data_IF_254089601051
#
_entry.id   IF_254089601051
#
_cell.length_a   1.000
_cell.length_b   1.000
_cell.length_c   1.000
_cell.angle_alpha   90.00
_cell.angle_beta   90.00
_cell.angle_gamma   90.00
#
_symmetry.space_group_name_H-M   'P 1'
#
loop_
_entity.id
_entity.type
_entity.pdbx_description
1 polymer ?
#
# COMPACT_ATOMS: atom_id res chain seq x y z
N UNK A 1 -12.17 7.67 -11.27
CA UNK A 1 -10.53 7.53 -10.77
C UNK A 1 -9.31 8.30 -11.16
N UNK A 2 -8.84 9.09 -10.78
CA UNK A 2 -7.65 9.72 -11.30
C UNK A 2 -6.48 9.49 -11.08
N UNK A 3 -5.28 9.34 -11.48
CA UNK A 3 -4.12 8.59 -11.33
C UNK A 3 -2.79 10.15 -10.89
N UNK A 4 -2.16 9.60 -9.87
CA UNK A 4 -1.15 10.72 -9.41
C UNK A 4 0.53 10.45 -9.64
N UNK A 5 1.32 10.25 -10.63
CA UNK A 5 2.18 9.29 -10.39
C UNK A 5 3.62 10.67 -10.14
N UNK A 6 4.16 9.86 -8.97
CA UNK A 6 5.78 10.69 -8.70
C UNK A 6 6.78 9.55 -9.26
N UNK A 7 7.80 9.71 -8.50
CA UNK A 7 9.21 9.20 -9.07
C UNK A 7 8.97 7.49 -8.81
N UNK A 8 8.54 7.63 -7.47
CA UNK A 8 8.41 5.99 -6.89
C UNK A 8 7.17 5.13 -6.47
N UNK A 9 5.72 6.40 -6.71
CA UNK A 9 4.69 5.91 -6.62
C UNK A 9 3.55 6.13 -7.75
N UNK A 10 2.99 5.41 -7.84
CA UNK A 10 1.90 5.98 -8.84
C UNK A 10 0.55 5.64 -7.55
N UNK A 11 -0.62 7.07 -7.60
CA UNK A 11 -1.88 6.72 -6.59
C UNK A 11 -2.55 6.74 -7.24
N UNK A 12 -3.72 5.99 -6.85
CA UNK A 12 -4.82 6.27 -7.05
C UNK A 12 -5.76 6.80 -6.15
N UNK A 13 -6.27 7.86 -6.59
CA UNK A 13 -7.59 8.95 -6.29
C UNK A 13 -8.94 8.91 -6.64
N UNK A 14 -9.87 8.74 -5.81
CA UNK A 14 -11.28 9.49 -6.32
C UNK A 14 -11.31 10.37 -7.20
N UNK A 15 -12.06 10.19 -7.96
CA UNK A 15 -12.00 11.66 -8.58
C UNK A 15 -12.66 12.85 -8.16
N UNK A 16 -13.58 12.41 -6.94
CA UNK A 16 -14.40 14.09 -5.98
C UNK A 16 -13.44 13.64 -4.47
N UNK A 17 -12.32 14.60 -4.33
CA UNK A 17 -11.98 14.70 -3.45
C UNK A 17 -12.83 14.38 -1.84
N UNK A 18 -12.68 13.33 -1.19
CA UNK A 18 -13.71 13.54 0.40
C UNK A 18 -12.71 13.76 1.73
N UNK A 19 -13.64 14.45 2.70
CA UNK A 19 -13.24 14.57 4.18
C UNK A 19 -12.76 13.17 4.37
N UNK A 20 -11.43 13.34 4.90
CA UNK A 20 -11.29 12.14 5.84
C UNK A 20 -10.97 12.76 7.28
N UNK A 21 -11.69 12.17 8.27
CA UNK A 21 -11.37 12.31 9.55
C UNK A 21 -10.28 12.21 9.73
N UNK A 22 -8.91 13.56 10.06
CA UNK A 22 -8.05 12.95 10.32
C UNK A 22 -7.83 12.21 12.07
N UNK A 23 -8.30 12.46 12.73
CA UNK A 23 -8.60 11.67 14.53
C UNK A 23 -8.46 10.54 14.12
N UNK A 24 -10.02 10.32 13.38
CA UNK A 24 -10.39 8.58 13.27
C UNK A 24 -9.16 7.85 11.98
N UNK A 25 -8.39 8.59 11.47
CA UNK A 25 -7.29 7.90 10.61
C UNK A 25 -6.28 7.86 11.12
N UNK A 26 -5.24 8.66 11.92
CA UNK A 26 -4.57 8.52 12.83
C UNK A 26 -4.60 7.53 14.16
N UNK A 27 -5.68 7.20 14.36
CA UNK A 27 -5.64 6.06 15.55
C UNK A 27 -6.80 4.48 14.59
N UNK A 28 -7.26 4.57 13.47
CA UNK A 28 -8.16 3.56 12.92
C UNK A 28 -7.61 3.16 11.68
N UNK A 29 -6.91 4.40 10.77
CA UNK A 29 -6.40 4.25 8.61
C UNK A 29 -5.14 2.99 9.30
N UNK A 30 -5.20 2.38 8.07
CA UNK A 30 -4.26 1.85 7.51
C UNK A 30 -4.50 1.05 5.97
N UNK A 31 -3.92 0.22 5.72
CA UNK A 31 -3.65 -0.17 4.38
C UNK A 31 -3.63 -1.67 4.30
N UNK A 32 -4.19 -2.59 3.65
CA UNK A 32 -3.60 -3.98 3.17
C UNK A 32 -2.11 -3.59 1.72
N UNK A 33 -1.57 -4.26 1.88
CA UNK A 33 -0.11 -4.19 1.11
C UNK A 33 -0.11 -5.40 0.57
N UNK A 34 0.01 -5.67 -0.89
CA UNK A 34 0.09 -6.78 -1.59
C UNK A 34 1.59 -6.90 -2.63
N UNK A 35 2.44 -7.73 -1.82
CA UNK A 35 3.37 -8.04 -3.05
C UNK A 35 3.35 -8.91 -4.55
N UNK A 36 3.38 -8.11 -5.51
CA UNK A 36 3.16 -9.17 -6.74
C UNK A 36 4.02 -9.08 -7.93
N UNK A 37 4.04 -9.10 -8.72
CA UNK A 37 4.70 -8.31 -9.88
C UNK A 37 4.03 -7.40 -10.50
N UNK A 38 4.49 -6.56 -11.37
CA UNK A 38 4.27 -5.39 -11.93
C UNK A 38 2.36 -5.49 -12.53
N UNK A 39 2.78 -6.62 -13.55
CA UNK A 39 1.43 -7.16 -14.51
C UNK A 39 0.40 -7.04 -13.55
N UNK A 40 0.76 -7.53 -12.57
CA UNK A 40 -0.37 -8.39 -11.50
C UNK A 40 -1.55 -7.03 -10.73
N UNK A 41 -0.23 -6.72 -10.36
CA UNK A 41 -0.40 -5.27 -9.82
C UNK A 41 -1.11 -4.28 -10.17
N UNK A 42 -0.97 -3.71 -11.83
CA UNK A 42 -1.80 -3.04 -12.27
C UNK A 42 -2.94 -3.36 -12.59
N UNK A 43 -3.35 -4.59 -12.97
CA UNK A 43 -4.13 -5.59 -13.07
C UNK A 43 -5.45 -5.19 -12.09
N UNK A 44 -4.73 -5.13 -10.71
CA UNK A 44 -5.98 -5.06 -9.60
C UNK A 44 -5.98 -3.59 -9.15
N UNK A 45 -4.51 -3.02 -9.50
CA UNK A 45 -5.05 -1.39 -9.52
C UNK A 45 -5.84 -0.95 -10.73
N UNK A 46 -6.74 -1.36 -11.66
CA UNK A 46 -7.50 -1.14 -12.92
C UNK A 46 -8.75 -1.55 -12.07
N UNK A 47 -8.94 -2.57 -11.62
CA UNK A 47 -9.75 -3.14 -10.85
C UNK A 47 -10.36 -2.26 -9.43
N UNK A 48 -9.73 -2.15 -9.08
CA UNK A 48 -9.90 -1.28 -8.18
C UNK A 48 -10.69 0.55 -8.10
N UNK A 49 -11.05 1.03 -9.40
CA UNK A 49 -11.54 2.07 -9.85
C UNK A 49 -12.74 2.68 -9.21
N UNK A 50 -13.83 1.61 -9.71
CA UNK A 50 -14.98 1.44 -8.79
C UNK A 50 -15.30 1.58 -7.70
N UNK A 51 -14.55 1.02 -7.14
CA UNK A 51 -14.57 0.82 -5.49
C UNK A 51 -13.65 2.16 -4.15
N UNK A 52 -13.21 2.97 -5.27
CA UNK A 52 -12.19 3.78 -4.37
C UNK A 52 -13.57 5.57 -5.27
N UNK A 53 -14.08 5.03 -6.30
CA UNK A 53 -15.00 6.33 -6.54
C UNK A 53 -16.15 6.17 -5.76
N UNK A 54 -16.66 4.68 -5.46
CA UNK A 54 -17.53 4.74 -4.73
C UNK A 54 -17.25 4.90 -3.31
N UNK A 55 -16.08 5.07 -2.21
CA UNK A 55 -16.27 5.61 -1.33
C UNK A 55 -15.47 3.85 -0.31
N UNK A 56 -15.84 2.88 -1.18
CA UNK A 56 -15.52 1.47 -0.62
C UNK A 56 -13.98 1.27 -0.26
N UNK A 57 -13.31 1.72 -0.95
CA UNK A 57 -11.56 1.79 -0.27
C UNK A 57 -11.43 3.63 -1.09
N UNK A 58 -10.67 3.94 0.09
CA UNK A 58 -10.33 5.59 0.26
C UNK A 58 -9.03 5.78 -0.86
N UNK A 59 -8.46 5.13 -0.70
CA UNK A 59 -7.35 4.95 -2.17
C UNK A 59 -6.40 4.36 -2.14
N UNK A 60 -5.90 3.99 -2.90
CA UNK A 60 -4.38 3.17 -3.31
C UNK A 60 -3.11 3.28 -4.01
N UNK A 61 -2.06 2.90 -3.83
CA UNK A 61 -0.52 3.18 -4.69
C UNK A 61 0.03 2.06 -4.63
N UNK A 62 0.64 1.79 -6.03
CA UNK A 62 1.61 1.08 -6.26
C UNK A 62 2.79 1.28 -6.90
N UNK A 63 4.45 0.88 -6.02
CA UNK A 63 5.70 0.81 -6.32
C UNK A 63 5.88 1.20 -7.70
N UNK A 64 6.50 2.28 -8.51
CA UNK A 64 6.53 2.23 -9.59
C UNK A 64 7.66 1.15 -10.90
N UNK A 65 7.86 0.04 -9.90
CA UNK A 65 9.18 -0.79 -10.31
C UNK A 65 8.68 -2.32 -10.15
N UNK A 66 9.03 -2.95 -11.04
CA UNK A 66 8.79 -4.98 -10.74
C UNK A 66 10.23 -5.66 -9.58
N UNK A 67 9.90 -6.57 -8.96
CA UNK A 67 8.27 -6.92 -8.97
C UNK A 67 7.47 -5.45 -7.70
N UNK A 68 6.66 -5.54 -7.39
CA UNK A 68 5.73 -3.74 -6.74
C UNK A 68 4.90 -4.57 -5.48
N UNK A 69 4.62 -3.51 -5.07
CA UNK A 69 3.76 -3.50 -4.14
C UNK A 69 2.61 -2.49 -4.12
N UNK A 70 1.32 -3.15 -4.05
CA UNK A 70 0.00 -2.03 -3.90
C UNK A 70 -0.28 -1.83 -2.84
N UNK A 71 -0.24 -0.80 -2.09
CA UNK A 71 -0.75 -0.06 -0.46
C UNK A 71 -2.25 0.12 -1.12
N UNK A 72 -3.61 -0.70 -0.32
CA UNK A 72 -4.71 -0.40 -0.48
C UNK A 72 -5.30 0.50 0.95
N UNK A 73 -5.63 1.40 1.01
CA UNK A 73 -6.05 2.60 2.23
C UNK A 73 -7.56 2.41 2.72
N UNK A 74 -7.62 1.63 3.86
CA UNK A 74 -8.66 2.17 4.68
C UNK A 74 -9.23 2.07 6.04
N UNK A 75 -9.92 2.08 6.45
CA UNK A 75 -10.18 1.96 8.19
C UNK A 75 -10.07 0.74 8.31
N UNK A 76 -9.59 0.38 9.89
CA UNK A 76 -9.16 -0.88 9.87
C UNK A 76 -10.78 -1.69 10.10
N UNK A 77 -12.10 -1.39 10.87
CA UNK A 77 -13.49 -1.60 10.75
C UNK A 77 -13.64 -2.19 9.50
N UNK A 78 -12.96 -1.91 7.70
CA UNK A 78 -13.24 -2.10 6.46
C UNK A 78 -12.18 -2.85 6.12
N UNK A 79 -11.17 -2.89 7.18
CA UNK A 79 -10.22 -4.27 6.31
C UNK A 79 -10.68 -5.91 5.57
N UNK A 80 -11.68 -6.13 6.35
CA UNK A 80 -12.16 -7.21 5.79
C UNK A 80 -12.61 -7.32 4.45
N UNK A 81 -13.69 -6.51 4.76
CA UNK A 81 -14.31 -5.75 3.26
C UNK A 81 -13.65 -5.95 1.85
N UNK A 82 -12.66 -4.75 2.42
CA UNK A 82 -11.50 -4.28 1.71
C UNK A 82 -10.23 -5.65 1.22
N UNK A 83 -10.21 -6.39 1.85
CA UNK A 83 -9.49 -7.56 1.53
C UNK A 83 -10.44 -8.58 0.47
N UNK A 84 -11.75 -8.90 0.89
CA UNK A 84 -13.13 -9.50 0.08
C UNK A 84 -12.83 -8.99 -1.36
N UNK A 85 -12.71 -8.01 -1.63
CA UNK A 85 -12.82 -7.07 -3.14
C UNK A 85 -11.13 -6.85 -3.70
N UNK A 86 -10.26 -7.28 -2.75
CA UNK A 86 -9.05 -7.55 -3.05
C UNK A 86 -8.78 -9.08 -3.90
N UNK A 87 -9.84 -9.77 -2.99
CA UNK A 87 -9.65 -11.07 -3.36
C UNK A 87 -10.04 -11.67 -4.54
N UNK A 88 -11.61 -11.10 -4.75
CA UNK A 88 -12.92 -11.01 -5.47
C UNK A 88 -11.87 -10.46 -7.01
N UNK A 89 -10.99 -9.85 -7.09
CA UNK A 89 -9.95 -9.37 -7.90
C UNK A 89 -8.96 -10.27 -8.76
N UNK A 90 -8.63 -10.55 -7.78
CA UNK A 90 -7.79 -12.03 -8.18
C UNK A 90 -6.32 -11.60 -7.03
N UNK A 91 -6.52 -10.88 -6.05
CA UNK A 91 -4.90 -10.73 -5.64
C UNK A 91 -4.86 -12.39 -4.57
N UNK A 92 -4.03 -12.74 -5.13
CA UNK A 92 -3.41 -13.85 -4.45
C UNK A 92 -2.08 -13.67 -3.83
N UNK A 93 -1.13 -14.76 -3.10
CA UNK A 93 -0.12 -14.43 -2.35
C UNK A 93 0.11 -13.81 -1.16
N UNK A 94 1.56 -12.77 -1.15
CA UNK A 94 1.81 -12.30 -0.16
C UNK A 94 0.95 -10.93 -0.17
N UNK A 95 0.26 -10.55 1.86
CA UNK A 95 -0.78 -9.70 1.64
C UNK A 95 -0.02 -9.55 3.50
N UNK A 96 -0.28 -8.07 3.61
CA UNK A 96 0.18 -7.68 5.35
C UNK A 96 -0.88 -6.32 5.49
N UNK A 97 -1.70 -6.89 6.68
CA UNK A 97 -2.57 -5.44 7.41
C UNK A 97 -0.98 -4.71 7.96
N UNK A 98 -1.00 -3.07 7.58
CA UNK A 98 -0.20 -2.14 8.61
C UNK A 98 -1.31 -1.08 8.72
N UNK A 99 -1.27 -0.49 9.62
CA UNK A 99 -1.63 0.54 10.64
C UNK A 99 -0.66 2.00 9.51
N UNK A 100 -1.28 2.60 9.55
CA UNK A 100 -0.40 4.42 9.00
C UNK A 100 0.20 4.70 10.06
N UNK A 101 -0.24 5.42 11.38
CA UNK A 101 0.20 6.21 12.72
C UNK A 101 -0.02 5.20 13.56
N UNK A 102 -1.13 4.43 13.69
CA UNK A 102 -1.36 3.77 14.99
C UNK A 102 0.63 2.42 15.24
N UNK A 103 1.19 3.32 15.58
CA UNK A 103 2.05 2.03 15.71
C UNK A 103 2.16 1.35 16.55
N UNK A 104 1.71 1.54 17.86
CA UNK A 104 1.32 0.83 19.22
C UNK A 104 0.64 -0.25 18.44
N UNK A 105 -0.71 -0.53 17.73
CA UNK A 105 -1.11 -1.66 17.12
C UNK A 105 -0.51 -2.12 16.75
N UNK A 106 0.28 -1.60 15.36
CA UNK A 106 1.22 -2.50 15.12
C UNK A 106 2.15 -3.44 15.33
N UNK A 107 2.84 -2.84 16.77
CA UNK A 107 3.66 -3.46 17.25
C UNK A 107 2.71 -4.85 18.46
N UNK A 108 1.54 -4.90 18.53
CA UNK A 108 0.69 -5.62 19.35
C UNK A 108 1.02 -7.36 18.28
N UNK A 109 0.90 -7.15 17.26
CA UNK A 109 1.12 -8.20 16.65
C UNK A 109 2.73 -8.08 15.44
N UNK A 110 3.78 -8.35 16.67
CA UNK A 110 5.29 -8.49 15.66
C UNK A 110 5.63 -9.14 14.98
N UNK A 111 4.93 -10.38 14.75
CA UNK A 111 5.40 -11.41 13.78
C UNK A 111 4.57 -10.72 12.39
N UNK A 112 3.42 -10.37 12.23
CA UNK A 112 2.89 -9.30 10.84
C UNK A 112 3.71 -8.03 10.65
N UNK A 113 4.27 -7.37 11.75
CA UNK A 113 4.94 -6.66 11.58
C UNK A 113 6.48 -6.54 10.95
N UNK A 114 7.26 -7.77 11.67
CA UNK A 114 8.12 -8.02 10.56
C UNK A 114 8.36 -8.69 9.46
N UNK A 115 7.35 -9.00 9.53
CA UNK A 115 6.98 -9.90 7.98
C UNK A 115 6.93 -8.78 6.41
N UNK A 116 5.70 -7.80 7.75
CA UNK A 116 5.99 -6.34 6.35
C UNK A 116 7.13 -6.12 6.29
N UNK A 117 7.72 -5.22 6.91
CA UNK A 117 9.09 -5.32 6.62
C UNK A 117 10.11 -5.76 5.49
N UNK A 118 9.95 -7.27 6.13
CA UNK A 118 11.26 -8.04 5.63
C UNK A 118 10.73 -8.41 4.08
N UNK A 119 9.14 -8.20 3.55
CA UNK A 119 8.92 -8.13 2.40
C UNK A 119 9.05 -7.12 1.45
N UNK A 120 8.86 -5.55 1.95
CA UNK A 120 9.18 -4.60 2.06
C UNK A 120 10.33 -4.14 0.97
N UNK A 121 11.59 -5.10 2.29
CA UNK A 121 12.94 -4.77 2.04
C UNK A 121 13.15 -5.66 0.97
N UNK A 122 12.81 -7.01 0.55
CA UNK A 122 12.83 -7.80 -0.23
C UNK A 122 12.25 -7.09 -1.72
N UNK A 123 11.21 -6.55 -1.48
CA UNK A 123 10.40 -6.04 -2.92
C UNK A 123 11.81 -4.74 -3.47
N UNK A 124 12.29 -4.06 -2.50
CA UNK A 124 12.95 -2.62 -2.47
C UNK A 124 14.11 -3.30 -2.72
N UNK A 125 14.92 -4.55 -2.54
CA UNK A 125 16.18 -4.87 -3.22
C UNK A 125 16.18 -5.54 -4.55
N UNK A 126 14.85 -6.48 -4.59
CA UNK A 126 14.67 -7.10 -6.08
C UNK A 126 14.61 -6.05 -7.21
N UNK A 127 13.30 -4.66 -6.94
CA UNK A 127 13.37 -3.89 -7.53
C UNK A 127 14.72 -2.96 -7.80
N UNK A 128 15.42 -2.78 -7.25
CA UNK A 128 16.42 -1.82 -7.24
C UNK A 128 17.66 -2.29 -7.51
N UNK A 129 17.86 -3.77 -7.10
CA UNK A 129 19.23 -4.26 -6.89
C UNK A 129 20.18 -3.50 -5.31
N UNK A 130 21.71 -4.34 -5.22
CA UNK A 130 22.00 -4.34 -4.12
C UNK A 130 22.34 -2.58 -4.19
N UNK A 131 23.23 -2.02 -5.16
CA UNK A 131 23.78 -0.20 -5.19
C UNK A 131 22.69 -0.21 -5.40
N UNK A 132 21.19 0.00 -6.19
CA UNK A 132 20.31 0.90 -6.19
C UNK A 132 19.59 1.02 -4.82
N UNK A 133 19.22 0.08 -3.82
CA UNK A 133 18.75 0.21 -2.78
C UNK A 133 19.92 0.87 -1.67
N UNK A 134 21.27 0.59 -1.89
CA UNK A 134 22.07 1.77 -0.58
C UNK A 134 21.52 3.15 -1.19
N UNK A 135 21.90 3.34 -2.62
CA UNK A 135 21.61 4.80 -3.10
C UNK A 135 20.35 5.33 -2.42
N UNK A 136 19.06 4.21 -2.54
CA UNK A 136 18.02 5.03 -1.72
C UNK A 136 18.41 5.22 -0.40
N UNK A 137 18.88 4.12 0.61
CA UNK A 137 18.79 4.50 1.44
C UNK A 137 20.01 5.57 2.01
N UNK A 138 20.90 6.00 1.25
CA UNK A 138 21.35 6.81 1.28
C UNK A 138 21.14 8.35 1.37
N UNK A 139 19.67 8.47 -0.14
CA UNK A 139 19.02 9.89 -0.14
C UNK A 139 18.06 10.16 1.40
N UNK A 140 17.71 8.71 1.59
CA UNK A 140 16.69 9.00 2.73
C UNK A 140 17.07 9.28 3.91
N UNK A 141 18.42 8.81 4.13
CA UNK A 141 18.60 9.66 5.09
C UNK A 141 19.90 10.70 5.49
N UNK A 142 19.63 11.50 4.59
CA UNK A 142 20.30 12.74 4.56
C UNK A 142 19.68 13.46 5.22
N UNK A 143 20.36 14.42 6.12
CA UNK A 143 19.31 15.46 7.21
C UNK A 143 18.41 16.33 5.77
N UNK A 144 17.53 16.68 6.17
CA UNK A 144 16.98 17.92 5.41
C UNK A 144 17.27 19.08 6.09
#
# INVERSE_FOLDING_TARGET
MRTRKDMLWTWLLPDTMRAVDTREWVQCGGKWIIFDRMNRILHLAEGLGPYIDSGEIESAKYWNKDPSALCVYSLDRDRGKVLDILQSLGAGGKRVWEYDYAMDKNLKDPVTFIYSWTSKFRTILQSYGISGTLRLVRELLKPR
#
